data_IF_207838699888
#
_entry.id   IF_207838699888
#
_cell.length_a   1.000
_cell.length_b   1.000
_cell.length_c   1.000
_cell.angle_alpha   90.00
_cell.angle_beta   90.00
_cell.angle_gamma   90.00
#
_symmetry.space_group_name_H-M   'P 1'
#
loop_
_entity.id
_entity.type
_entity.pdbx_description
1 polymer ?
#
# COMPACT_ATOMS: atom_id res chain seq x y z
N UNK A 1 2.50 14.01 -25.99
CA UNK A 1 3.01 13.29 -25.35
C UNK A 1 2.00 13.39 -24.07
N UNK A 2 1.25 12.68 -23.57
CA UNK A 2 0.42 12.76 -22.56
C UNK A 2 0.92 13.21 -21.41
N UNK A 3 0.90 13.94 -20.15
CA UNK A 3 1.46 14.48 -19.02
C UNK A 3 1.17 13.33 -18.16
N UNK A 4 2.13 12.60 -17.17
CA UNK A 4 1.91 11.75 -16.14
C UNK A 4 1.65 12.11 -15.12
N UNK A 5 0.32 11.78 -14.28
CA UNK A 5 -0.03 11.92 -12.91
C UNK A 5 0.92 11.20 -12.07
N UNK A 6 2.12 12.11 -11.78
CA UNK A 6 2.76 10.88 -11.21
C UNK A 6 2.96 10.47 -9.96
N UNK A 7 1.80 12.11 -8.97
CA UNK A 7 1.41 11.73 -8.07
C UNK A 7 0.06 10.98 -7.98
N UNK A 8 -0.88 10.66 -8.87
CA UNK A 8 -2.09 10.29 -8.79
C UNK A 8 -2.02 8.94 -9.28
N UNK A 9 -2.21 8.31 -10.41
CA UNK A 9 -2.88 7.16 -10.87
C UNK A 9 -1.40 6.67 -11.67
N UNK A 10 -0.47 7.48 -11.96
CA UNK A 10 0.68 7.01 -12.40
C UNK A 10 1.72 7.21 -10.82
N UNK A 11 1.60 7.06 -9.97
CA UNK A 11 2.27 7.04 -8.85
C UNK A 11 2.90 6.17 -8.69
N UNK A 12 2.77 4.76 -8.64
CA UNK A 12 3.58 3.54 -9.13
C UNK A 12 4.57 3.58 -9.95
N UNK A 13 4.65 4.34 -11.44
CA UNK A 13 5.43 4.21 -12.57
C UNK A 13 6.87 4.35 -12.27
N UNK A 14 7.56 3.99 -12.99
CA UNK A 14 9.16 3.76 -13.15
C UNK A 14 9.60 5.56 -13.10
N UNK A 15 8.65 6.16 -14.40
CA UNK A 15 9.11 7.41 -14.23
C UNK A 15 8.71 8.48 -12.65
N UNK A 16 7.39 7.49 -12.07
CA UNK A 16 7.47 8.21 -10.53
C UNK A 16 8.37 8.36 -9.82
N UNK A 17 8.86 6.94 -9.91
CA UNK A 17 9.78 6.33 -9.61
C UNK A 17 11.31 6.80 -9.58
N UNK A 18 11.79 7.32 -10.74
CA UNK A 18 12.81 8.04 -11.09
C UNK A 18 12.96 9.58 -10.45
N UNK A 19 11.47 10.03 -10.34
CA UNK A 19 11.37 11.45 -10.22
C UNK A 19 12.01 11.83 -8.67
N UNK A 20 11.15 10.59 -8.24
CA UNK A 20 10.71 10.96 -6.78
C UNK A 20 10.98 9.75 -5.84
N UNK A 21 12.05 9.91 -4.99
CA UNK A 21 12.27 9.40 -3.67
C UNK A 21 11.11 8.58 -2.78
N UNK A 22 11.34 7.40 -2.71
CA UNK A 22 10.24 6.78 -1.49
C UNK A 22 10.80 5.41 -0.53
N UNK A 23 9.90 6.01 0.45
CA UNK A 23 10.49 4.47 1.57
C UNK A 23 10.52 3.33 1.06
N UNK A 24 9.91 2.98 0.34
CA UNK A 24 10.16 1.85 -0.77
C UNK A 24 11.14 1.66 -1.48
N UNK A 25 11.66 2.72 -1.69
CA UNK A 25 12.99 2.78 -2.74
C UNK A 25 14.16 2.52 -1.67
N UNK A 26 13.86 3.98 -0.77
CA UNK A 26 14.69 3.79 0.54
C UNK A 26 15.69 2.03 0.88
N UNK A 27 14.35 1.83 1.27
CA UNK A 27 14.36 0.17 2.50
C UNK A 27 15.09 -0.48 0.96
N UNK A 28 14.92 -0.55 -0.38
CA UNK A 28 15.69 -1.48 -1.56
C UNK A 28 16.92 -1.10 -1.64
N UNK A 29 17.81 0.16 -1.71
CA UNK A 29 18.76 0.66 -1.75
C UNK A 29 19.47 0.05 -0.28
N UNK A 30 18.57 0.39 1.01
CA UNK A 30 19.40 -0.13 1.98
C UNK A 30 19.83 -1.52 2.07
N UNK A 31 18.74 -2.32 1.27
CA UNK A 31 19.07 -3.93 1.65
C UNK A 31 20.32 -4.22 0.13
N UNK A 32 20.02 -3.58 -0.82
CA UNK A 32 21.37 -4.06 -2.00
C UNK A 32 21.23 -2.71 -2.98
N UNK A 33 22.14 -1.86 -2.94
CA UNK A 33 21.93 -1.07 -3.89
C UNK A 33 22.04 -1.29 -4.89
N UNK A 34 22.69 -2.72 -5.65
CA UNK A 34 23.58 -2.47 -7.23
C UNK A 34 21.50 -3.38 -7.78
N UNK A 35 21.07 -4.27 -6.81
CA UNK A 35 19.48 -4.65 -6.77
C UNK A 35 18.47 -3.51 -7.29
N UNK A 36 18.69 -2.31 -6.43
CA UNK A 36 17.76 -1.50 -6.17
C UNK A 36 18.11 -0.57 -7.46
N UNK A 37 19.15 -0.04 -7.95
CA UNK A 37 19.60 0.79 -9.42
C UNK A 37 18.91 -0.10 -10.69
N UNK A 38 19.40 -1.60 -10.28
CA UNK A 38 18.94 -2.24 -11.64
C UNK A 38 17.09 -2.06 -11.42
N UNK A 39 16.54 -2.28 -10.49
CA UNK A 39 15.21 -2.33 -10.53
C UNK A 39 14.43 -0.80 -10.91
N UNK A 40 15.57 0.08 -10.80
CA UNK A 40 15.08 1.84 -11.27
C UNK A 40 15.08 1.93 -12.92
N UNK A 41 16.17 0.97 -13.54
CA UNK A 41 16.63 1.11 -14.88
C UNK A 41 15.50 0.71 -15.62
N UNK A 42 14.76 -0.67 -15.20
CA UNK A 42 13.92 -1.46 -15.61
C UNK A 42 14.98 -2.65 -16.22
N UNK A 43 16.45 -2.85 -15.66
CA UNK A 43 17.07 -4.00 -15.81
C UNK A 43 16.67 -5.13 -15.41
N UNK A 44 15.81 -5.24 -13.79
CA UNK A 44 15.81 -6.03 -13.31
C UNK A 44 14.03 -6.29 -12.88
N UNK A 45 13.47 -7.51 -12.97
CA UNK A 45 12.00 -7.60 -12.14
C UNK A 45 12.08 -8.58 -10.94
N UNK A 46 11.38 -7.87 -10.48
CA UNK A 46 11.15 -9.05 -9.01
C UNK A 46 10.19 -10.29 -9.72
N UNK A 47 10.63 -11.29 -9.63
CA UNK A 47 9.79 -12.96 -9.86
C UNK A 47 9.68 -12.89 -8.32
N UNK A 48 9.66 -12.82 -7.60
CA UNK A 48 9.04 -13.54 -5.97
C UNK A 48 7.66 -13.09 -6.23
N UNK A 49 6.60 -14.57 -5.59
CA UNK A 49 5.25 -14.39 -5.21
C UNK A 49 4.85 -13.05 -4.52
N UNK A 50 4.03 -12.26 -5.29
CA UNK A 50 3.39 -10.73 -4.99
C UNK A 50 2.28 -11.41 -4.15
N UNK A 51 1.27 -12.68 -3.68
CA UNK A 51 0.63 -12.78 -3.44
C UNK A 51 -0.07 -11.85 -2.20
N UNK A 52 1.12 -11.67 -1.28
CA UNK A 52 0.97 -10.61 -0.15
C UNK A 52 0.91 -9.10 -0.34
N UNK A 53 1.10 -8.64 -1.25
CA UNK A 53 0.94 -7.65 -1.47
C UNK A 53 -0.23 -7.19 -2.18
N UNK A 54 -0.73 -8.37 -3.08
CA UNK A 54 -1.53 -8.39 -3.65
C UNK A 54 -2.78 -8.73 -2.44
N UNK A 55 -2.70 -9.58 -1.75
CA UNK A 55 -3.47 -9.06 -0.02
C UNK A 55 -4.48 -7.87 0.43
N UNK A 56 -2.74 -7.40 0.51
CA UNK A 56 -2.66 -5.92 1.44
C UNK A 56 -3.34 -5.32 0.45
N UNK A 57 -2.73 -5.04 -0.76
CA UNK A 57 -4.00 -3.93 -1.86
C UNK A 57 -5.56 -4.36 -1.82
N UNK A 58 -5.34 -5.48 -1.94
CA UNK A 58 -7.22 -6.03 -1.69
C UNK A 58 -7.82 -5.56 -0.50
N UNK A 59 -7.64 -5.17 0.69
CA UNK A 59 -7.92 -4.96 1.85
C UNK A 59 -7.68 -3.18 1.74
N UNK A 60 -6.72 -2.89 1.29
CA UNK A 60 -6.52 -1.38 1.24
C UNK A 60 -7.49 -0.78 0.33
N UNK A 61 -7.88 -1.13 -0.81
CA UNK A 61 -8.73 -1.07 -1.86
C UNK A 61 -10.05 -0.87 -1.19
N UNK A 62 -10.30 -2.11 -0.56
CA UNK A 62 -11.60 -1.67 0.16
C UNK A 62 -11.70 -0.39 1.30
N UNK A 63 -10.78 0.02 2.04
CA UNK A 63 -11.26 0.94 2.64
C UNK A 63 -10.70 2.56 1.85
N UNK A 64 -9.98 2.44 1.00
CA UNK A 64 -10.05 3.85 -0.28
C UNK A 64 -11.56 4.02 -0.29
N UNK A 65 -11.84 2.46 -1.19
CA UNK A 65 -13.60 3.62 -2.07
C UNK A 65 -14.22 2.30 -2.62
N UNK A 66 -15.36 1.78 -2.80
CA UNK A 66 -15.97 0.77 -3.48
C UNK A 66 -15.48 0.76 -5.04
N UNK A 67 -15.26 2.20 -5.17
CA UNK A 67 -14.60 2.15 -7.27
C UNK A 67 -13.61 1.31 -7.29
N UNK A 68 -12.36 1.96 -6.07
CA UNK A 68 -11.38 1.45 -6.12
C UNK A 68 -11.21 0.12 -5.91
N UNK A 69 -11.76 -0.46 -4.73
CA UNK A 69 -11.89 -2.48 -4.68
C UNK A 69 -12.28 -2.56 -5.72
N UNK A 70 -13.23 -2.26 -6.69
CA UNK A 70 -13.74 -2.99 -8.09
C UNK A 70 -12.72 -2.85 -8.89
N UNK A 71 -12.38 -2.02 -8.87
CA UNK A 71 -11.17 -1.10 -10.17
C UNK A 71 -9.94 -2.27 -9.59
N UNK A 72 -9.29 -2.64 -8.26
CA UNK A 72 -8.37 -3.82 -8.04
C UNK A 72 -8.90 -5.63 -8.57
N UNK A 73 -10.04 -5.32 -8.25
CA UNK A 73 -10.37 -7.12 -8.42
C UNK A 73 -10.60 -6.74 -9.96
N UNK A 74 -10.93 -6.10 -10.89
CA UNK A 74 -11.00 -6.13 -11.90
C UNK A 74 -9.25 -6.48 -12.68
N UNK A 75 -8.36 -5.19 -12.01
CA UNK A 75 -7.21 -5.23 -12.42
C UNK A 75 -6.88 -6.84 -12.43
N UNK A 76 -6.84 -7.31 -11.02
CA UNK A 76 -6.48 -8.60 -10.54
C UNK A 76 -6.65 -9.97 -10.48
N UNK A 77 -8.19 -9.67 -11.07
CA UNK A 77 -8.62 -11.13 -10.57
C UNK A 77 -8.50 -12.32 -10.98
N UNK A 78 -7.26 -12.82 -12.15
CA UNK A 78 -6.96 -13.37 -12.88
C UNK A 78 -6.05 -14.22 -11.58
N UNK A 79 -5.25 -13.41 -11.12
CA UNK A 79 -4.53 -14.33 -9.67
C UNK A 79 -5.28 -14.34 -8.35
N UNK A 80 -6.37 -13.59 -8.17
CA UNK A 80 -7.12 -13.84 -7.06
C UNK A 80 -8.51 -14.82 -6.91
N UNK A 81 -9.05 -15.17 -8.45
CA UNK A 81 -9.81 -16.12 -8.67
C UNK A 81 -9.33 -17.44 -9.38
N UNK A 82 -9.90 -18.68 -8.78
CA UNK A 82 -9.24 -20.09 -9.10
C UNK A 82 -9.78 -20.07 -10.54
N UNK A 83 -8.95 -20.55 -11.42
CA UNK A 83 -9.41 -20.90 -12.78
C UNK A 83 -9.37 -22.53 -12.64
N UNK A 84 -9.63 -23.38 -11.92
CA UNK A 84 -9.30 -24.69 -12.03
C UNK A 84 -9.83 -25.68 -10.86
N UNK A 85 -10.23 -26.78 -11.23
CA UNK A 85 -10.46 -27.89 -10.29
C UNK A 85 -12.16 -27.29 -9.39
N UNK A 86 -12.74 -27.98 -8.06
CA UNK A 86 -13.86 -27.90 -7.33
C UNK A 86 -14.18 -26.56 -7.31
N UNK A 87 -13.30 -25.56 -7.33
CA UNK A 87 -13.08 -24.24 -6.76
C UNK A 87 -13.65 -22.99 -7.64
N UNK A 88 -13.27 -23.63 -9.15
CA UNK A 88 -13.46 -22.82 -9.83
C UNK A 88 -14.34 -21.89 -9.98
N UNK A 89 -14.24 -20.47 -10.39
CA UNK A 89 -14.79 -18.87 -10.45
C UNK A 89 -14.64 -19.02 -8.89
N UNK A 90 -14.37 -19.33 -7.88
CA UNK A 90 -14.40 -19.12 -6.52
C UNK A 90 -12.80 -18.06 -6.34
N UNK A 91 -12.81 -17.43 -5.10
CA UNK A 91 -12.22 -16.66 -4.61
C UNK A 91 -10.46 -17.77 -3.65
N UNK A 92 -9.32 -17.40 -4.44
CA UNK A 92 -8.18 -18.40 -3.62
C UNK A 92 -8.37 -18.02 -2.28
N UNK A 93 -7.39 -18.89 -1.40
CA UNK A 93 -7.81 -19.19 -0.11
C UNK A 93 -7.18 -17.73 0.69
N UNK A 94 -6.04 -17.37 0.19
CA UNK A 94 -5.01 -16.11 0.71
C UNK A 94 -6.23 -14.62 0.33
N UNK A 95 -7.18 -14.62 -0.38
CA UNK A 95 -7.91 -13.99 -0.04
C UNK A 95 -9.53 -14.18 0.35
N UNK A 96 -9.65 -14.67 0.20
CA UNK A 96 -10.67 -15.16 1.44
C UNK A 96 -10.58 -15.09 3.33
N UNK A 97 -8.93 -15.00 3.36
CA UNK A 97 -8.32 -14.22 4.63
C UNK A 97 -8.11 -12.97 4.32
N UNK A 98 -7.84 -12.23 3.24
CA UNK A 98 -8.47 -10.47 2.85
C UNK A 98 -9.42 -10.30 3.90
N UNK A 99 -10.47 -11.00 2.88
CA UNK A 99 -12.17 -10.61 3.78
C UNK A 99 -12.32 -10.76 5.27
N UNK A 100 -11.53 -11.78 5.52
CA UNK A 100 -11.68 -11.81 7.32
C UNK A 100 -11.04 -10.40 8.18
N UNK A 101 -9.78 -9.84 7.06
CA UNK A 101 -9.35 -8.86 7.69
C UNK A 101 -9.98 -7.67 7.34
N UNK A 102 -10.82 -7.50 6.49
CA UNK A 102 -11.81 -6.17 6.28
C UNK A 102 -13.27 -6.78 7.09
N UNK A 103 -13.31 -7.72 7.30
CA UNK A 103 -14.53 -7.57 8.65
C UNK A 103 -14.10 -7.39 9.96
N UNK A 104 -13.21 -7.68 10.21
CA UNK A 104 -12.14 -7.85 11.48
C UNK A 104 -12.39 -6.14 11.88
N UNK A 105 -11.15 -5.49 10.74
CA UNK A 105 -11.37 -4.12 10.79
C UNK A 105 -12.95 -3.21 10.77
N UNK A 106 -13.55 -3.64 10.22
CA UNK A 106 -14.94 -3.30 10.16
C UNK A 106 -15.80 -3.02 11.37
N UNK A 107 -15.52 -4.24 11.93
CA UNK A 107 -16.01 -4.37 13.71
C UNK A 107 -15.07 -4.15 14.71
N UNK A 108 -13.84 -3.07 14.56
CA UNK A 108 -12.84 -2.75 15.52
C UNK A 108 -13.41 -1.17 15.58
N UNK A 109 -14.17 -0.81 16.37
CA UNK A 109 -14.54 0.53 17.35
C UNK A 109 -13.37 1.28 17.11
N UNK A 110 -12.16 1.01 17.62
CA UNK A 110 -11.45 1.88 17.31
C UNK A 110 -11.04 2.43 16.72
N UNK A 111 -10.69 1.38 15.41
CA UNK A 111 -9.89 1.79 13.90
C UNK A 111 -10.96 2.50 13.46
N UNK A 112 -12.19 1.88 13.15
CA UNK A 112 -13.11 2.77 12.82
C UNK A 112 -13.82 4.53 13.25
N UNK A 113 -13.26 4.52 14.41
CA UNK A 113 -12.62 6.00 14.78
C UNK A 113 -11.74 6.69 14.12
N UNK A 114 -10.81 5.99 13.87
CA UNK A 114 -9.59 6.37 13.84
C UNK A 114 -9.22 6.68 11.99
N UNK A 115 -9.91 5.81 11.04
CA UNK A 115 -9.74 6.10 9.90
C UNK A 115 -10.91 6.70 9.09
N UNK A 116 -10.81 8.24 9.63
CA UNK A 116 -12.11 9.17 9.13
C UNK A 116 -11.06 10.07 8.59
N UNK A 117 -9.49 9.78 7.81
CA UNK A 117 -9.33 10.67 7.08
C UNK A 117 -9.51 10.39 5.59
N UNK A 118 -9.29 11.93 4.77
CA UNK A 118 -8.75 11.82 3.63
C UNK A 118 -7.72 10.15 2.99
N UNK A 119 -8.45 9.13 1.86
CA UNK A 119 -7.62 8.08 1.63
C UNK A 119 -6.53 8.36 0.49
N UNK A 120 -5.60 7.38 0.79
CA UNK A 120 -4.48 7.15 -0.05
C UNK A 120 -4.36 8.57 -0.73
N UNK A 121 -3.87 9.52 0.56
CA UNK A 121 -3.22 10.49 -0.17
C UNK A 121 -1.92 10.57 -0.20
N UNK A 122 -1.26 10.91 -1.57
CA UNK A 122 0.13 11.39 -2.19
C UNK A 122 0.37 12.59 -1.53
N UNK A 123 1.81 12.29 -1.02
CA UNK A 123 2.22 13.88 -0.21
C UNK A 123 3.79 13.75 -0.71
N UNK A 124 3.95 14.68 -0.97
CA UNK A 124 5.85 15.04 -1.12
C UNK A 124 6.69 15.96 -0.05
N UNK A 125 7.61 15.84 0.22
CA UNK A 125 8.58 16.78 1.17
C UNK A 125 10.06 16.39 1.00
N UNK A 126 10.75 17.27 1.14
CA UNK A 126 12.20 17.20 0.77
C UNK A 126 13.07 16.91 1.88
N UNK A 127 13.45 15.74 2.18
CA UNK A 127 14.50 14.83 3.42
C UNK A 127 16.07 15.08 2.79
N UNK A 128 16.87 15.87 3.28
CA UNK A 128 18.53 16.35 2.98
C UNK A 128 17.91 17.20 1.78
N UNK A 129 17.56 17.43 1.16
CA UNK A 129 17.64 17.99 -0.11
C UNK A 129 17.63 17.62 -1.17
N UNK A 130 16.51 16.03 -0.80
CA UNK A 130 16.45 14.92 -2.14
C UNK A 130 14.48 14.61 -1.87
N UNK A 131 13.66 14.89 -2.87
CA UNK A 131 12.43 15.03 -3.04
C UNK A 131 12.11 13.70 -2.87
N UNK A 132 11.24 13.32 -1.50
CA UNK A 132 10.51 12.12 -1.47
C UNK A 132 9.32 12.36 -1.56
N UNK A 133 8.44 11.29 -2.01
CA UNK A 133 7.16 10.71 -2.23
C UNK A 133 6.82 9.95 -1.49
N UNK A 134 5.26 10.07 -0.58
CA UNK A 134 4.49 9.17 -0.12
C UNK A 134 3.57 8.75 -0.32
N UNK A 135 2.47 7.72 0.18
CA UNK A 135 1.03 7.73 -0.30
C UNK A 135 0.85 7.19 1.59
N UNK A 136 0.01 7.74 2.01
CA UNK A 136 -1.03 7.45 3.23
C UNK A 136 -2.31 7.31 2.93
N UNK A 137 -2.64 5.99 3.18
CA UNK A 137 -3.66 5.40 3.88
C UNK A 137 -5.26 5.72 3.81
N UNK A 138 -4.76 6.42 5.24
CA UNK A 138 -6.12 7.55 6.13
C UNK A 138 -5.40 8.74 6.32
N UNK A 139 -5.41 9.96 5.80
CA UNK A 139 -4.55 11.51 6.36
C UNK A 139 -5.91 12.31 7.02
N UNK A 140 -5.99 12.46 8.13
CA UNK A 140 -6.59 13.56 8.88
C UNK A 140 -5.98 14.83 9.30
N UNK A 141 -5.24 15.23 8.44
CA UNK A 141 -4.93 16.93 8.86
C UNK A 141 -5.38 18.09 9.52
N UNK A 142 -6.64 17.73 10.37
CA UNK A 142 -7.35 18.43 11.15
C UNK A 142 -7.28 18.14 12.72
N UNK A 143 -6.84 17.01 12.39
CA UNK A 143 -6.82 15.89 13.95
C UNK A 143 -5.32 15.56 13.93
N UNK A 144 -4.46 15.96 13.38
CA UNK A 144 -2.88 15.94 13.03
C UNK A 144 -2.37 14.86 13.14
N UNK A 145 -3.12 13.66 12.73
CA UNK A 145 -3.09 12.02 12.85
C UNK A 145 -3.22 11.22 10.90
N UNK A 146 -1.99 10.42 10.95
CA UNK A 146 -2.61 9.61 9.93
C UNK A 146 -2.54 7.92 10.29
N UNK A 147 -3.14 6.74 9.89
CA UNK A 147 -3.50 5.35 9.55
C UNK A 147 -2.73 4.99 8.71
N UNK A 148 -1.76 3.76 8.61
CA UNK A 148 -1.14 3.01 7.48
C UNK A 148 -1.81 1.69 8.55
N UNK A 149 -2.44 1.01 7.25
CA UNK A 149 -2.71 -0.20 7.39
C UNK A 149 -1.07 -1.22 6.78
N UNK A 150 -1.40 -2.40 7.88
CA UNK A 150 -0.86 -3.23 7.40
C UNK A 150 -1.08 -4.90 8.02
N UNK A 151 -1.11 -5.62 7.01
CA UNK A 151 -1.67 -6.98 6.41
C UNK A 151 -0.42 -7.45 7.17
N UNK A 152 -0.47 -8.37 8.23
CA UNK A 152 1.13 -9.28 8.30
C UNK A 152 0.40 -10.46 9.51
N UNK A 153 1.10 -11.80 9.15
CA UNK A 153 0.45 -13.03 9.81
C UNK A 153 1.23 -12.91 11.11
N UNK A 154 1.99 -11.85 11.57
CA UNK A 154 2.31 -11.39 13.31
C UNK A 154 2.04 -11.06 13.59
N UNK A 155 2.26 -10.29 14.91
CA UNK A 155 2.00 -9.03 15.56
C UNK A 155 3.02 -8.08 15.17
N UNK A 156 2.31 -6.71 14.94
CA UNK A 156 3.66 -5.62 14.68
C UNK A 156 4.40 -5.69 16.28
N UNK A 157 5.79 -5.23 15.57
CA UNK A 157 6.29 -5.14 17.11
C UNK A 157 6.15 -3.84 17.98
N UNK A 158 5.79 -4.06 19.08
CA UNK A 158 5.01 -2.94 19.73
C UNK A 158 5.84 -1.67 19.89
N UNK A 159 6.78 -1.33 19.40
CA UNK A 159 7.76 0.15 19.21
C UNK A 159 6.70 1.39 19.23
N UNK A 160 6.27 1.88 20.26
CA UNK A 160 4.90 2.90 20.05
C UNK A 160 6.57 3.90 20.18
N UNK A 161 6.54 4.38 18.79
CA UNK A 161 7.69 5.47 18.31
C UNK A 161 6.97 7.16 19.12
N UNK A 162 7.34 7.50 20.06
CA UNK A 162 6.87 8.92 21.04
C UNK A 162 7.58 10.02 20.21
N UNK A 163 7.60 10.53 18.91
CA UNK A 163 7.44 11.75 18.53
C UNK A 163 6.88 12.76 19.36
N UNK A 164 7.48 13.98 19.98
CA UNK A 164 7.07 15.06 20.68
C UNK A 164 5.77 15.88 20.48
N UNK A 165 5.24 15.78 19.12
CA UNK A 165 4.21 16.53 18.57
C UNK A 165 3.31 15.74 17.64
N UNK A 166 2.99 14.37 17.31
CA UNK A 166 2.59 13.55 16.58
C UNK A 166 2.47 11.90 17.18
N UNK A 167 1.53 11.65 18.01
CA UNK A 167 0.79 10.07 18.44
C UNK A 167 0.67 9.53 17.32
N UNK A 168 1.70 8.73 16.65
CA UNK A 168 1.35 7.79 15.41
C UNK A 168 1.21 6.25 16.56
N UNK A 169 -0.37 6.62 16.01
CA UNK A 169 -1.12 4.68 16.26
C UNK A 169 -0.75 3.34 15.35
N UNK A 170 0.42 2.98 15.50
CA UNK A 170 1.03 1.57 14.94
C UNK A 170 -0.39 0.55 14.99
#
# INVERSE_FOLDING_TARGET
>A
MTELDLLGKDYYSNESSIKYWSISQYKRFRECEARALAELQGDWTDTRDNTALLVGNYVHSYFESKKAHEEFKGQNGSEMISTRGTTKGQLKKDYLVAEQMIEALKNDYQFMKYYQGKKEVAITGLLGGVEFKGKIDCLNVDCGYFVDIKTTKGPVDDKVLEWPRARLLV
#
